data_IF_604969246260
#
_entry.id   IF_604969246260
#
_cell.length_a   1.000
_cell.length_b   1.000
_cell.length_c   1.000
_cell.angle_alpha   90.00
_cell.angle_beta   90.00
_cell.angle_gamma   90.00
#
_symmetry.space_group_name_H-M   'P 1'
#
loop_
_entity.id
_entity.type
_entity.pdbx_description
1 polymer ?
#
# COMPACT_ATOMS: atom_id res chain seq x y z
N UNK A 1 25.95 6.66 16.02
CA UNK A 1 25.02 8.19 15.58
C UNK A 1 25.59 8.13 14.12
N UNK A 2 26.50 9.01 14.55
CA UNK A 2 27.21 10.21 13.11
C UNK A 2 28.13 9.40 12.08
N UNK A 3 28.60 8.23 12.78
CA UNK A 3 29.63 7.59 11.92
C UNK A 3 28.81 6.44 10.77
N UNK A 4 27.35 6.61 10.81
CA UNK A 4 26.43 5.43 10.71
C UNK A 4 26.98 3.73 10.38
N UNK A 5 27.86 3.46 12.00
CA UNK A 5 28.35 2.11 11.74
C UNK A 5 27.60 1.46 11.87
N UNK A 6 27.28 0.43 11.02
CA UNK A 6 26.46 -0.83 10.21
C UNK A 6 26.25 -1.78 11.47
N UNK A 7 26.96 -2.07 12.71
CA UNK A 7 27.21 -2.80 13.81
C UNK A 7 26.21 -2.15 14.75
N UNK A 8 25.85 -0.96 14.93
CA UNK A 8 25.35 -0.31 15.79
C UNK A 8 23.87 0.26 15.57
N UNK A 9 22.92 -0.45 15.24
CA UNK A 9 21.88 -0.28 15.31
C UNK A 9 20.58 0.08 16.64
N UNK A 10 21.24 -0.51 17.97
CA UNK A 10 20.59 -0.30 19.27
C UNK A 10 21.55 0.35 19.62
N UNK A 11 20.60 2.01 20.50
CA UNK A 11 20.76 2.19 21.60
C UNK A 11 20.39 2.66 22.33
N UNK A 12 21.16 2.36 23.56
CA UNK A 12 20.37 2.51 24.95
C UNK A 12 21.52 3.38 26.16
N UNK A 13 20.64 4.24 26.32
CA UNK A 13 20.94 5.66 27.30
C UNK A 13 20.14 5.75 28.64
N UNK A 14 19.73 4.71 28.94
CA UNK A 14 18.38 4.68 29.60
C UNK A 14 19.27 4.99 31.23
N UNK A 15 18.90 5.76 31.98
CA UNK A 15 19.78 6.33 33.11
C UNK A 15 20.78 6.99 33.32
N UNK A 16 21.46 7.28 31.58
CA UNK A 16 22.67 8.13 31.60
C UNK A 16 22.46 9.55 31.64
N UNK A 17 22.25 9.74 32.36
CA UNK A 17 22.14 11.57 32.41
C UNK A 17 23.14 12.40 31.38
N UNK A 18 22.52 13.38 30.33
CA UNK A 18 23.35 13.65 29.23
C UNK A 18 23.92 14.83 30.29
N UNK A 19 24.94 15.85 29.46
CA UNK A 19 25.30 16.79 30.18
C UNK A 19 24.62 18.04 29.57
N UNK A 20 24.09 18.92 30.29
CA UNK A 20 23.72 20.04 29.98
C UNK A 20 23.82 20.54 28.25
N UNK A 21 23.28 21.06 27.29
CA UNK A 21 23.28 21.21 26.14
C UNK A 21 24.27 22.25 25.91
N UNK A 22 24.53 23.39 27.05
CA UNK A 22 25.05 24.46 26.92
C UNK A 22 26.47 24.06 27.34
N UNK A 23 26.82 22.77 28.37
CA UNK A 23 27.94 22.97 28.75
C UNK A 23 28.48 21.80 27.92
N UNK A 24 27.72 21.05 27.33
CA UNK A 24 28.57 19.85 26.43
C UNK A 24 27.80 20.08 24.98
N UNK A 25 28.04 20.37 23.74
CA UNK A 25 27.16 20.15 22.80
C UNK A 25 27.21 19.40 21.54
N UNK A 26 28.46 18.43 22.00
CA UNK A 26 28.63 17.44 21.12
C UNK A 26 27.51 16.04 21.86
N UNK A 27 27.20 16.03 22.71
CA UNK A 27 26.48 14.99 23.26
C UNK A 27 25.05 15.06 22.64
N UNK A 28 24.00 15.89 23.59
CA UNK A 28 22.47 15.27 23.49
C UNK A 28 22.06 15.99 21.87
N UNK A 29 22.77 17.46 21.58
CA UNK A 29 22.43 18.11 20.35
C UNK A 29 22.86 17.52 19.07
N UNK A 30 24.38 16.83 18.97
CA UNK A 30 25.19 16.47 18.21
C UNK A 30 24.36 14.85 18.15
N UNK A 31 23.87 14.19 18.42
CA UNK A 31 22.84 13.20 19.01
C UNK A 31 21.17 12.75 17.96
N UNK A 32 20.68 14.76 18.41
CA UNK A 32 19.74 14.63 17.80
C UNK A 32 19.57 14.80 16.33
N UNK A 33 20.60 15.86 15.96
CA UNK A 33 21.14 16.19 14.96
C UNK A 33 21.76 14.80 13.48
N UNK A 34 21.99 13.77 14.06
CA UNK A 34 22.77 13.00 13.67
C UNK A 34 21.48 12.35 13.16
N UNK A 35 20.66 12.48 13.74
CA UNK A 35 19.68 10.88 13.80
C UNK A 35 18.79 11.49 12.16
N UNK A 36 19.21 13.17 11.49
CA UNK A 36 18.74 13.32 10.27
C UNK A 36 19.43 12.65 9.46
N UNK A 37 20.21 12.26 9.07
CA UNK A 37 21.06 11.34 8.16
C UNK A 37 21.55 10.12 8.81
N UNK A 38 20.93 9.24 9.49
CA UNK A 38 21.65 8.30 10.18
C UNK A 38 20.61 6.86 9.79
N UNK A 39 21.10 5.94 8.84
CA UNK A 39 20.40 4.42 8.78
C UNK A 39 20.83 3.43 8.98
N UNK A 40 20.92 3.53 10.12
CA UNK A 40 21.06 2.54 10.74
C UNK A 40 20.64 2.35 12.08
N UNK A 41 20.51 3.06 13.26
CA UNK A 41 19.92 2.96 14.34
C UNK A 41 18.21 2.93 14.17
N UNK A 42 17.86 1.70 14.56
CA UNK A 42 16.39 0.87 14.72
C UNK A 42 16.11 1.03 16.05
N UNK A 43 16.98 1.37 16.50
CA UNK A 43 16.13 1.55 18.68
C UNK A 43 17.10 2.68 19.22
N UNK A 44 16.17 3.47 19.70
CA UNK A 44 16.97 4.45 20.44
C UNK A 44 16.13 4.88 21.79
N UNK A 45 16.62 4.39 22.97
CA UNK A 45 16.27 5.07 24.30
C UNK A 45 16.90 5.80 24.98
N UNK A 46 16.44 6.54 25.59
CA UNK A 46 16.41 7.73 26.17
C UNK A 46 16.33 8.04 27.06
N UNK A 47 15.14 6.88 28.17
CA UNK A 47 14.79 7.25 28.69
C UNK A 47 15.73 7.64 30.51
N UNK A 48 15.24 8.47 30.89
CA UNK A 48 15.67 10.04 32.01
C UNK A 48 16.89 9.73 32.06
N UNK A 49 17.01 11.06 30.62
CA UNK A 49 18.77 11.24 29.91
C UNK A 49 18.63 12.43 29.93
N UNK A 50 17.52 13.06 31.05
CA UNK A 50 18.11 14.61 30.83
C UNK A 50 18.04 15.57 29.58
N UNK A 51 17.20 14.65 28.32
CA UNK A 51 16.82 16.08 27.49
C UNK A 51 15.63 17.16 27.69
N UNK A 52 15.95 18.36 27.27
CA UNK A 52 15.46 19.20 27.22
C UNK A 52 15.14 19.86 26.45
N UNK A 53 13.91 20.84 26.40
CA UNK A 53 12.78 21.30 25.29
C UNK A 53 13.75 21.81 24.24
N UNK A 54 15.69 22.35 24.35
CA UNK A 54 16.67 22.49 23.53
C UNK A 54 17.03 21.78 22.82
N UNK A 55 16.39 20.42 23.28
CA UNK A 55 16.40 19.24 22.12
C UNK A 55 15.44 18.69 21.24
N UNK A 56 14.35 19.61 21.03
CA UNK A 56 13.15 19.85 21.04
C UNK A 56 13.09 20.12 19.33
N UNK A 57 13.34 20.96 18.77
CA UNK A 57 13.63 21.12 17.09
C UNK A 57 14.31 20.62 16.61
N UNK A 58 15.43 19.90 17.33
CA UNK A 58 16.59 19.18 16.81
C UNK A 58 15.93 17.75 16.39
N UNK A 59 14.95 17.12 17.29
CA UNK A 59 14.38 16.32 17.39
C UNK A 59 13.50 16.09 16.38
N UNK A 60 12.55 16.80 16.32
CA UNK A 60 11.32 17.50 15.65
C UNK A 60 12.15 17.18 14.13
N UNK A 61 13.12 17.78 14.03
CA UNK A 61 13.56 18.07 12.66
C UNK A 61 14.35 16.42 11.91
N UNK A 62 14.91 15.95 12.69
CA UNK A 62 15.40 14.76 12.44
C UNK A 62 14.12 13.41 12.48
N UNK A 63 12.99 13.37 13.24
CA UNK A 63 11.43 12.77 13.04
C UNK A 63 10.96 13.32 11.76
N UNK A 64 11.13 14.21 11.23
CA UNK A 64 10.36 14.80 9.99
C UNK A 64 11.22 14.04 8.41
N UNK A 65 12.69 13.68 8.73
CA UNK A 65 13.54 12.74 7.51
C UNK A 65 13.95 11.52 8.19
N UNK A 66 13.75 11.11 8.88
CA UNK A 66 14.63 9.68 9.41
C UNK A 66 13.66 8.97 9.24
N UNK A 67 14.37 7.50 8.29
CA UNK A 67 13.17 6.84 7.91
C UNK A 67 13.68 5.32 8.30
N UNK A 68 14.75 5.46 9.12
CA UNK A 68 15.01 3.99 9.82
C UNK A 68 14.83 3.37 11.49
N UNK A 69 14.77 4.63 11.96
CA UNK A 69 14.18 4.38 13.13
C UNK A 69 13.00 3.62 14.00
N UNK A 70 12.59 2.98 14.48
CA UNK A 70 11.83 1.83 14.38
C UNK A 70 11.00 2.17 16.01
N UNK A 71 12.13 2.07 16.95
CA UNK A 71 11.23 2.50 18.42
C UNK A 71 12.10 4.11 18.93
N UNK A 72 11.37 4.39 19.47
CA UNK A 72 11.98 5.92 19.92
C UNK A 72 11.33 5.64 21.89
N UNK A 73 12.30 5.76 22.65
CA UNK A 73 11.75 5.90 24.25
C UNK A 73 11.97 7.49 24.30
N UNK A 74 11.53 8.35 24.72
CA UNK A 74 12.30 9.66 25.87
C UNK A 74 11.25 9.72 26.64
N UNK A 75 10.98 8.76 27.69
CA UNK A 75 10.14 8.95 29.02
C UNK A 75 10.97 9.35 29.52
N UNK A 76 10.71 10.35 30.88
CA UNK A 76 10.69 10.81 32.17
C UNK A 76 12.69 11.96 31.71
N UNK A 77 11.89 12.55 30.89
CA UNK A 77 12.86 13.69 30.16
C UNK A 77 12.58 14.96 30.58
N UNK A 78 12.78 16.31 30.26
CA UNK A 78 12.76 17.29 30.59
C UNK A 78 12.09 18.34 29.04
N UNK A 79 11.26 17.19 28.24
CA UNK A 79 10.88 17.99 27.02
C UNK A 79 9.40 18.33 27.50
N UNK A 80 8.72 19.73 26.67
CA UNK A 80 7.76 20.09 26.85
C UNK A 80 6.78 19.66 25.85
N UNK A 81 5.31 20.66 26.46
CA UNK A 81 4.25 20.08 25.74
C UNK A 81 4.36 20.35 23.79
N UNK A 82 5.43 21.29 23.84
CA UNK A 82 5.17 22.23 22.63
C UNK A 82 6.70 21.32 21.43
N UNK A 83 7.75 21.08 22.21
CA UNK A 83 8.40 19.94 21.84
C UNK A 83 7.24 18.51 21.23
N UNK A 84 6.89 17.77 21.99
CA UNK A 84 6.20 16.86 22.10
C UNK A 84 4.99 16.98 20.75
N UNK A 85 4.44 18.20 20.98
CA UNK A 85 3.38 18.20 19.64
C UNK A 85 3.88 18.85 18.17
N UNK A 86 5.46 19.39 17.91
CA UNK A 86 6.09 19.28 16.87
C UNK A 86 6.29 18.29 16.59
N UNK A 87 7.34 16.98 17.70
CA UNK A 87 7.54 16.30 16.83
C UNK A 87 6.77 14.76 16.75
N UNK A 88 5.37 15.24 17.05
CA UNK A 88 3.94 14.41 16.53
C UNK A 88 3.39 15.09 14.96
N UNK A 89 3.92 16.29 14.95
CA UNK A 89 3.50 17.27 13.25
C UNK A 89 4.86 16.34 12.76
N UNK A 90 5.94 16.58 12.82
CA UNK A 90 6.73 16.29 12.04
C UNK A 90 6.83 14.70 11.48
N UNK A 91 6.13 13.73 12.93
CA UNK A 91 6.22 12.50 12.02
C UNK A 91 4.46 12.07 11.35
N UNK A 92 4.11 13.42 11.31
CA UNK A 92 2.52 12.83 10.48
C UNK A 92 3.16 13.37 8.96
N UNK A 93 4.00 14.29 8.59
CA UNK A 93 4.33 14.65 7.48
C UNK A 93 5.18 13.63 6.80
N UNK A 94 6.39 12.83 7.92
CA UNK A 94 7.01 11.98 7.28
C UNK A 94 5.99 10.76 7.13
N UNK A 95 5.35 9.97 5.90
CA UNK A 95 5.18 8.93 5.20
C UNK A 95 6.05 8.11 5.31
N UNK A 96 7.47 8.18 4.86
CA UNK A 96 8.27 7.06 4.63
C UNK A 96 9.30 6.83 6.18
N UNK A 97 8.73 7.66 7.19
CA UNK A 97 8.94 7.13 9.08
C UNK A 97 8.93 5.47 9.18
N UNK A 98 9.25 4.66 9.74
CA UNK A 98 9.89 2.93 9.93
C UNK A 98 8.79 2.82 11.40
N UNK A 99 8.78 4.46 12.16
CA UNK A 99 8.67 4.54 13.50
C UNK A 99 7.56 3.81 13.97
N UNK A 100 7.98 2.22 14.85
CA UNK A 100 6.46 1.74 15.58
C UNK A 100 5.89 2.06 16.76
N UNK A 101 7.43 2.58 16.94
CA UNK A 101 6.70 3.00 18.65
C UNK A 101 7.48 4.08 19.36
N UNK A 102 6.62 4.98 20.13
CA UNK A 102 6.99 5.85 20.07
C UNK A 102 6.53 6.20 21.64
N UNK A 103 7.60 6.37 23.03
CA UNK A 103 7.41 6.64 24.42
C UNK A 103 7.94 7.94 24.86
N UNK A 104 7.25 8.67 25.77
CA UNK A 104 6.97 10.46 26.04
C UNK A 104 6.64 10.49 27.35
N UNK A 105 6.14 9.38 27.99
CA UNK A 105 5.42 9.38 29.48
C UNK A 105 6.12 10.07 30.61
N UNK A 106 5.74 11.03 31.45
CA UNK A 106 6.29 11.21 32.94
C UNK A 106 7.46 12.01 32.29
N UNK A 107 7.09 13.45 31.87
CA UNK A 107 8.08 14.88 31.25
C UNK A 107 8.36 15.30 32.81
N UNK A 108 9.11 15.67 33.26
CA UNK A 108 9.34 16.41 34.37
C UNK A 108 8.79 17.97 33.73
N UNK A 109 8.30 18.51 34.94
CA UNK A 109 7.87 19.96 34.76
C UNK A 109 6.30 19.92 33.72
N UNK A 110 6.11 18.97 33.04
CA UNK A 110 4.60 18.68 32.55
C UNK A 110 3.82 17.91 33.82
N UNK A 111 2.54 18.27 33.94
CA UNK A 111 1.95 17.34 34.59
C UNK A 111 1.69 15.79 34.03
N UNK A 112 0.49 15.44 34.69
CA UNK A 112 -0.20 13.75 33.86
C UNK A 112 -0.40 14.13 32.24
N UNK A 113 -0.65 15.01 31.79
CA UNK A 113 -1.14 15.18 30.99
C UNK A 113 -0.46 16.84 29.79
N UNK A 114 -0.18 16.44 28.97
CA UNK A 114 0.55 17.68 27.66
C UNK A 114 -0.82 18.52 27.37
N UNK A 115 -1.56 18.35 27.62
CA UNK A 115 -2.89 19.34 27.30
C UNK A 115 -3.53 19.12 25.95
N UNK A 116 -4.94 19.21 25.45
CA UNK A 116 -5.62 19.25 24.40
C UNK A 116 -4.60 19.35 23.14
N UNK A 117 -3.68 20.41 22.98
CA UNK A 117 -3.20 20.99 21.64
C UNK A 117 -2.27 19.65 21.41
N UNK A 118 -1.58 18.84 22.26
CA UNK A 118 -1.07 17.85 22.04
C UNK A 118 -1.55 16.61 21.80
N UNK A 119 -2.22 16.37 22.34
CA UNK A 119 -3.43 14.83 21.99
C UNK A 119 -3.96 15.23 20.97
N UNK A 120 -4.91 16.39 20.44
CA UNK A 120 -5.05 16.46 19.25
C UNK A 120 -4.15 16.06 17.87
N UNK A 121 -2.64 16.97 18.07
CA UNK A 121 -1.15 16.50 17.07
C UNK A 121 -1.22 14.81 17.46
N UNK A 122 -1.16 14.45 18.40
CA UNK A 122 -1.10 12.61 18.24
C UNK A 122 -2.07 11.95 17.95
N UNK A 123 -3.52 12.27 17.68
CA UNK A 123 -4.00 11.76 17.20
C UNK A 123 -4.18 11.55 15.69
N UNK A 124 -3.58 13.06 15.11
CA UNK A 124 -3.74 13.40 14.11
C UNK A 124 -2.87 12.36 13.34
N UNK A 125 -1.49 12.65 13.98
CA UNK A 125 -0.71 11.81 13.66
C UNK A 125 -0.65 10.10 13.62
N UNK A 126 -1.85 9.31 15.06
CA UNK A 126 -1.80 8.31 14.34
C UNK A 126 -2.91 8.03 13.57
N UNK A 127 -3.35 8.71 13.27
CA UNK A 127 -4.38 8.61 11.94
C UNK A 127 -3.77 8.20 10.51
N UNK A 128 -3.00 9.25 10.49
CA UNK A 128 -1.92 9.59 8.99
C UNK A 128 -0.79 8.59 8.98
N UNK A 129 0.04 8.35 10.06
CA UNK A 129 0.96 7.10 10.55
C UNK A 129 0.86 5.72 10.59
N UNK A 130 0.16 5.20 9.83
CA UNK A 130 -0.42 3.28 9.64
C UNK A 130 1.00 2.70 10.39
N UNK A 131 1.94 3.36 10.65
CA UNK A 131 3.05 2.04 11.24
C UNK A 131 3.44 2.34 12.73
N UNK A 132 2.65 3.40 13.37
CA UNK A 132 2.90 3.38 14.82
C UNK A 132 1.70 2.35 15.48
N UNK A 133 2.55 0.92 16.00
CA UNK A 133 1.56 0.17 16.92
C UNK A 133 1.18 0.88 18.33
N UNK A 134 2.20 1.47 18.93
CA UNK A 134 2.44 1.33 20.26
C UNK A 134 2.87 3.06 20.74
N UNK A 135 2.04 3.66 21.23
CA UNK A 135 2.32 4.77 22.07
C UNK A 135 2.02 4.96 23.61
N UNK A 136 3.48 5.49 24.13
CA UNK A 136 3.24 5.85 25.56
C UNK A 136 2.99 6.55 25.92
N UNK A 137 2.06 7.57 26.11
CA UNK A 137 1.73 8.44 27.09
C UNK A 137 0.30 8.65 27.64
N UNK A 138 0.09 9.34 28.51
CA UNK A 138 -1.65 9.41 29.04
C UNK A 138 -2.15 10.37 28.36
N UNK A 139 -3.37 9.63 27.79
CA UNK A 139 -4.26 11.22 27.16
C UNK A 139 -5.56 11.88 28.05
N UNK A 140 -6.10 12.97 28.15
CA UNK A 140 -6.85 13.22 29.24
C UNK A 140 -8.48 13.14 28.17
N UNK A 141 -8.38 14.26 27.26
CA UNK A 141 -9.58 13.89 26.62
C UNK A 141 -9.92 12.75 25.92
N UNK A 142 -11.47 12.10 26.13
CA UNK A 142 -11.85 11.27 26.00
C UNK A 142 -12.13 10.94 24.48
N UNK A 143 -12.39 12.01 24.09
CA UNK A 143 -12.54 12.01 22.53
C UNK A 143 -11.17 11.74 21.48
N UNK A 144 -10.51 12.24 21.91
CA UNK A 144 -8.88 12.08 21.28
C UNK A 144 -8.37 10.62 21.75
N UNK A 145 -8.35 10.45 22.93
CA UNK A 145 -8.11 8.74 23.34
C UNK A 145 -9.01 7.65 22.87
N UNK A 146 -9.99 8.34 22.49
CA UNK A 146 -10.62 6.99 21.68
C UNK A 146 -10.21 6.71 20.06
N UNK A 147 -10.02 8.25 19.37
CA UNK A 147 -9.60 8.40 17.99
C UNK A 147 -8.22 7.49 18.32
N UNK A 148 -7.25 8.09 18.96
CA UNK A 148 -6.01 7.28 19.12
C UNK A 148 -5.97 5.40 19.44
N UNK A 149 -7.08 5.24 20.21
CA UNK A 149 -6.83 4.35 20.27
C UNK A 149 -7.23 3.20 19.11
N UNK A 150 -8.18 3.81 18.69
CA UNK A 150 -9.03 3.45 17.37
C UNK A 150 -7.80 3.20 15.80
N UNK A 151 -7.31 4.05 15.82
CA UNK A 151 -6.37 4.03 14.90
C UNK A 151 -4.97 3.35 15.57
N UNK A 152 -4.65 3.18 16.62
CA UNK A 152 -3.64 2.16 16.82
C UNK A 152 -4.24 0.66 17.18
N UNK A 153 -5.74 0.08 17.26
CA UNK A 153 -6.09 -0.68 16.83
C UNK A 153 -5.68 -1.25 15.22
N UNK A 154 -6.61 -0.13 13.81
CA UNK A 154 -6.29 -0.70 13.04
C UNK A 154 -4.75 -0.92 12.51
N UNK A 155 -3.75 0.11 12.96
CA UNK A 155 -2.22 -0.10 12.45
C UNK A 155 -1.99 -1.74 13.23
N UNK A 156 -2.02 -1.90 14.40
CA UNK A 156 -1.77 -3.13 14.90
C UNK A 156 -2.21 -4.36 13.83
N UNK A 157 -3.43 -4.10 13.60
CA UNK A 157 -4.07 -5.49 12.37
C UNK A 157 -3.44 -4.94 11.06
N UNK A 158 -2.96 -4.14 10.48
CA UNK A 158 -2.40 -3.95 9.48
C UNK A 158 -1.23 -4.36 9.60
N UNK A 159 -0.23 -4.66 10.87
CA UNK A 159 1.05 -5.41 10.95
C UNK A 159 0.74 -6.32 11.19
N UNK A 160 -0.45 -7.09 11.67
CA UNK A 160 -0.60 -8.84 12.00
C UNK A 160 -1.05 -9.16 10.76
N UNK A 161 -1.65 -8.32 9.46
CA UNK A 161 -1.79 -9.04 8.61
C UNK A 161 -0.67 -8.62 7.28
N UNK A 162 0.14 -8.02 7.49
CA UNK A 162 1.30 -7.99 6.82
C UNK A 162 2.21 -9.62 6.54
N UNK A 163 2.30 -9.42 8.31
CA UNK A 163 3.22 -10.57 8.82
C UNK A 163 2.30 -12.17 8.20
N UNK A 164 1.46 -12.06 8.07
CA UNK A 164 0.11 -13.27 7.98
C UNK A 164 0.66 -13.77 6.40
N UNK A 165 0.80 -12.76 5.36
CA UNK A 165 1.24 -12.63 4.26
C UNK A 165 -0.49 -12.91 3.27
N UNK A 166 -0.83 -12.40 3.76
CA UNK A 166 -2.43 -12.61 3.16
C UNK A 166 -2.86 -11.08 2.89
N UNK A 167 -1.72 -9.89 2.85
CA UNK A 167 -1.58 -8.85 1.91
C UNK A 167 -0.53 -8.75 1.14
N UNK A 168 -0.29 -9.14 -0.33
CA UNK A 168 0.01 -8.84 -1.26
C UNK A 168 0.90 -7.06 -1.08
N UNK A 169 1.75 -6.74 -1.23
CA UNK A 169 2.01 -5.19 -0.49
C UNK A 169 1.02 -3.99 -1.07
N UNK A 170 0.42 -3.55 -0.26
CA UNK A 170 -0.28 -2.10 -0.47
C UNK A 170 0.45 -1.00 -0.33
N UNK A 171 1.40 -0.77 -1.27
CA UNK A 171 2.58 0.08 -1.80
C UNK A 171 1.75 1.47 -2.00
N UNK A 172 1.45 2.22 -1.01
CA UNK A 172 0.88 3.68 -1.00
C UNK A 172 -0.47 3.59 -1.97
N UNK A 173 -1.26 3.46 -1.37
CA UNK A 173 -2.77 3.47 -2.23
C UNK A 173 -3.19 4.69 -2.49
N UNK A 174 -2.65 5.33 -4.42
CA UNK A 174 -4.10 6.04 -4.36
C UNK A 174 -5.39 6.34 -4.60
N UNK A 175 -6.58 6.13 -3.66
CA UNK A 175 -7.76 6.04 -3.69
C UNK A 175 -8.37 5.88 -5.22
N UNK A 176 -8.64 4.60 -5.23
CA UNK A 176 -9.36 4.37 -7.09
C UNK A 176 -10.26 4.91 -6.72
N UNK A 177 -11.03 5.61 -7.82
CA UNK A 177 -12.35 6.25 -8.02
C UNK A 177 -13.12 5.31 -9.54
N UNK A 178 -14.14 4.66 -8.28
CA UNK A 178 -15.60 3.72 -8.83
C UNK A 178 -15.96 4.47 -9.99
N UNK A 179 -15.83 3.54 -11.15
CA UNK A 179 -16.24 4.17 -12.57
C UNK A 179 -17.42 2.48 -12.49
N UNK A 180 -18.05 2.65 -13.48
CA UNK A 180 -19.76 1.75 -13.81
C UNK A 180 -18.70 1.41 -15.27
N UNK A 181 -18.86 -0.51 -15.32
CA UNK A 181 -18.03 -1.01 -16.46
C UNK A 181 -19.65 -1.68 -17.19
N UNK A 182 -18.93 -1.26 -18.50
CA UNK A 182 -20.01 -1.92 -19.32
C UNK A 182 -19.05 -2.44 -20.78
N UNK A 183 -17.38 -1.90 -21.48
CA UNK A 183 -17.19 -2.49 -21.87
C UNK A 183 -15.30 -2.64 -21.69
N UNK A 184 -14.43 -3.50 -22.28
CA UNK A 184 -13.42 -3.63 -22.15
C UNK A 184 -12.53 -3.95 -23.41
N UNK A 185 -12.04 -3.24 -23.99
CA UNK A 185 -10.81 -3.40 -25.21
C UNK A 185 -9.45 -3.56 -24.48
N UNK A 186 -9.19 -4.77 -25.31
CA UNK A 186 -7.60 -4.78 -24.81
C UNK A 186 -6.97 -4.45 -25.61
N UNK A 187 -5.58 -3.74 -25.57
CA UNK A 187 -5.54 -2.91 -26.36
C UNK A 187 -3.71 -3.47 -27.00
N UNK A 188 -2.87 -3.36 -25.55
CA UNK A 188 -1.74 -3.61 -25.20
C UNK A 188 -1.16 -4.77 -25.77
N UNK A 189 -0.20 -5.55 -26.37
CA UNK A 189 0.14 -6.92 -26.86
C UNK A 189 0.82 -7.53 -25.00
N UNK A 190 0.46 -8.56 -24.76
CA UNK A 190 1.64 -9.53 -23.73
C UNK A 190 2.48 -9.43 -24.39
N UNK A 191 3.75 -8.86 -23.15
CA UNK A 191 5.06 -9.10 -23.51
C UNK A 191 5.57 -10.89 -23.37
N UNK A 192 4.91 -11.70 -22.91
CA UNK A 192 4.87 -13.24 -22.58
C UNK A 192 4.06 -13.83 -24.13
N UNK A 193 5.38 -14.56 -24.42
CA UNK A 193 4.22 -15.57 -25.57
C UNK A 193 3.39 -16.23 -25.12
N UNK A 194 2.25 -16.98 -26.30
CA UNK A 194 1.33 -17.69 -26.01
C UNK A 194 1.26 -19.02 -25.46
N UNK A 195 2.58 -19.55 -25.60
CA UNK A 195 2.63 -20.71 -24.93
C UNK A 195 3.26 -21.11 -23.70
N UNK A 196 3.26 -19.68 -23.39
CA UNK A 196 3.53 -19.67 -21.93
C UNK A 196 2.60 -19.65 -21.47
N UNK A 197 1.36 -18.97 -21.55
CA UNK A 197 -0.01 -18.88 -21.04
C UNK A 197 -1.13 -19.91 -20.98
N UNK A 198 -0.80 -20.51 -22.30
CA UNK A 198 -1.72 -21.29 -22.82
C UNK A 198 -0.83 -22.46 -23.42
N UNK A 199 -1.70 -24.06 -22.76
CA UNK A 199 -1.40 -24.84 -22.67
C UNK A 199 -1.34 -25.73 -24.16
N UNK A 200 -0.35 -25.64 -25.08
CA UNK A 200 -1.06 -25.68 -26.71
C UNK A 200 -0.98 -26.92 -26.94
N UNK A 201 -1.27 -28.08 -25.98
CA UNK A 201 -1.78 -29.26 -25.79
C UNK A 201 -3.47 -29.31 -25.51
N UNK A 202 -3.99 -28.59 -24.86
CA UNK A 202 -5.41 -28.86 -24.93
C UNK A 202 -5.25 -28.30 -26.37
N UNK A 203 -6.71 -29.01 -26.99
CA UNK A 203 -7.48 -28.76 -28.18
C UNK A 203 -8.56 -27.80 -28.05
N UNK A 204 -9.14 -27.80 -27.17
CA UNK A 204 -9.99 -26.83 -26.83
C UNK A 204 -9.88 -25.72 -26.63
N UNK A 205 -9.28 -25.35 -25.71
CA UNK A 205 -8.90 -24.10 -25.07
C UNK A 205 -8.18 -22.95 -26.33
N UNK A 206 -7.43 -24.05 -27.16
CA UNK A 206 -6.62 -23.48 -28.29
C UNK A 206 -7.52 -23.17 -29.42
N UNK A 207 -8.79 -24.46 -29.63
CA UNK A 207 -10.19 -23.79 -30.03
C UNK A 207 -10.59 -22.26 -29.74
N UNK A 208 -11.23 -22.20 -28.37
CA UNK A 208 -11.56 -20.86 -27.70
C UNK A 208 -10.85 -19.70 -28.53
N UNK A 209 -9.13 -19.64 -28.06
CA UNK A 209 -8.30 -18.53 -28.38
C UNK A 209 -8.52 -18.49 -29.94
N UNK A 210 -8.44 -19.49 -30.93
CA UNK A 210 -8.60 -18.74 -32.21
C UNK A 210 -10.05 -18.04 -32.52
N UNK A 211 -11.12 -18.60 -31.35
CA UNK A 211 -12.50 -17.93 -31.96
C UNK A 211 -12.17 -16.51 -31.70
N UNK A 212 -11.99 -16.25 -30.26
CA UNK A 212 -11.50 -14.94 -29.71
C UNK A 212 -10.32 -13.93 -30.62
N UNK A 213 -9.60 -14.81 -31.32
CA UNK A 213 -8.29 -14.25 -31.98
C UNK A 213 -9.40 -13.63 -33.17
N UNK A 214 -10.11 -14.26 -33.74
CA UNK A 214 -11.02 -14.27 -34.99
C UNK A 214 -12.33 -13.32 -35.18
N UNK A 215 -12.63 -13.46 -34.39
CA UNK A 215 -14.15 -12.43 -33.79
C UNK A 215 -13.63 -11.10 -32.89
N UNK A 216 -12.55 -11.19 -32.91
CA UNK A 216 -11.55 -9.64 -31.99
C UNK A 216 -12.49 -9.48 -30.88
N UNK A 217 -13.44 -10.85 -30.62
CA UNK A 217 -14.43 -10.15 -29.06
C UNK A 217 -14.82 -11.84 -28.63
N UNK A 218 -14.71 -12.22 -26.93
CA UNK A 218 -14.91 -12.92 -26.35
C UNK A 218 -16.39 -13.38 -26.42
N UNK A 219 -16.62 -14.72 -27.13
CA UNK A 219 -18.10 -14.88 -27.60
C UNK A 219 -18.45 -15.57 -26.28
N UNK A 220 -19.62 -15.66 -26.72
CA UNK A 220 -21.10 -16.30 -25.76
C UNK A 220 -21.14 -17.70 -25.93
N UNK A 221 -21.23 -18.41 -24.63
CA UNK A 221 -20.87 -20.03 -24.54
C UNK A 221 -21.99 -20.57 -25.51
N UNK A 222 -22.61 -20.40 -26.31
CA UNK A 222 -23.56 -20.52 -27.24
C UNK A 222 -22.44 -20.91 -28.60
N UNK A 223 -21.46 -19.33 -28.54
CA UNK A 223 -21.18 -19.10 -29.92
C UNK A 223 -19.98 -19.88 -30.15
N UNK A 224 -19.17 -19.91 -28.60
CA UNK A 224 -18.02 -20.81 -28.40
C UNK A 224 -18.50 -22.38 -28.67
N UNK A 225 -19.28 -22.50 -28.64
CA UNK A 225 -19.66 -24.09 -28.73
C UNK A 225 -20.41 -24.34 -29.91
N UNK A 226 -20.73 -23.35 -30.95
CA UNK A 226 -20.82 -23.47 -32.31
C UNK A 226 -19.73 -23.22 -33.19
N UNK A 227 -18.70 -22.92 -32.66
CA UNK A 227 -17.11 -22.71 -33.37
C UNK A 227 -16.68 -24.16 -33.00
N UNK A 228 -16.15 -24.07 -31.61
CA UNK A 228 -15.49 -25.64 -31.56
C UNK A 228 -16.22 -26.96 -32.32
N UNK A 229 -18.10 -27.05 -32.36
CA UNK A 229 -18.45 -27.61 -33.67
C UNK A 229 -17.73 -27.76 -35.02
N UNK A 230 -17.63 -26.48 -35.74
CA UNK A 230 -17.01 -26.15 -36.82
C UNK A 230 -15.79 -27.08 -37.18
N UNK A 231 -14.42 -27.19 -36.12
CA UNK A 231 -13.52 -27.44 -36.08
C UNK A 231 -13.47 -29.08 -36.19
N UNK A 232 -14.94 -29.70 -36.19
CA UNK A 232 -15.21 -31.13 -36.07
C UNK A 232 -15.21 -31.37 -34.51
N UNK A 233 -14.88 -30.96 -33.76
CA UNK A 233 -14.51 -31.49 -32.03
C UNK A 233 -16.30 -31.23 -31.47
N UNK A 234 -16.75 -31.91 -30.68
CA UNK A 234 -17.58 -32.30 -29.67
C UNK A 234 -17.37 -31.71 -28.71
N UNK A 235 -17.65 -30.60 -28.03
CA UNK A 235 -18.08 -30.12 -26.77
C UNK A 235 -19.67 -30.29 -25.95
N UNK A 236 -19.24 -31.45 -24.95
CA UNK A 236 -20.73 -31.45 -23.67
C UNK A 236 -21.17 -30.18 -23.66
N UNK A 237 -22.44 -29.97 -22.99
CA UNK A 237 -23.36 -28.77 -22.37
C UNK A 237 -22.51 -28.61 -21.16
N UNK A 238 -22.12 -29.39 -20.35
CA UNK A 238 -21.33 -29.53 -19.05
C UNK A 238 -19.93 -28.88 -19.35
N UNK A 239 -19.37 -28.78 -20.43
CA UNK A 239 -18.20 -29.21 -20.49
C UNK A 239 -17.98 -27.07 -20.69
N UNK A 240 -19.15 -26.69 -21.61
CA UNK A 240 -19.11 -25.51 -22.13
C UNK A 240 -18.84 -24.84 -21.01
N UNK A 241 -19.35 -24.20 -19.80
CA UNK A 241 -19.17 -23.52 -18.69
C UNK A 241 -17.86 -23.10 -18.01
N UNK A 242 -17.26 -24.28 -17.33
CA UNK A 242 -15.84 -24.05 -16.83
C UNK A 242 -14.36 -23.87 -17.95
N UNK A 243 -14.96 -24.64 -19.63
CA UNK A 243 -13.98 -23.97 -20.58
C UNK A 243 -14.04 -22.83 -20.59
N UNK A 244 -15.31 -21.73 -20.44
CA UNK A 244 -15.80 -20.01 -20.95
C UNK A 244 -14.94 -19.28 -19.80
N UNK A 245 -14.90 -19.94 -18.81
CA UNK A 245 -14.43 -19.17 -17.51
C UNK A 245 -12.84 -19.38 -17.63
N UNK A 246 -12.69 -21.14 -18.07
CA UNK A 246 -11.25 -20.56 -18.18
C UNK A 246 -10.27 -20.24 -18.77
N UNK A 247 -11.08 -19.97 -20.50
CA UNK A 247 -10.30 -19.24 -21.42
C UNK A 247 -10.74 -17.61 -20.55
N UNK A 248 -11.29 -17.26 -19.91
CA UNK A 248 -11.60 -15.48 -20.00
C UNK A 248 -10.44 -15.46 -19.30
N UNK A 249 -10.10 -16.30 -17.66
CA UNK A 249 -9.10 -15.92 -16.93
C UNK A 249 -7.80 -16.20 -17.57
N UNK A 250 -7.78 -16.75 -18.21
CA UNK A 250 -6.33 -17.05 -19.05
C UNK A 250 -6.07 -15.84 -20.13
N UNK A 251 -7.25 -15.53 -21.04
CA UNK A 251 -6.91 -14.27 -21.46
C UNK A 251 -6.49 -13.28 -20.48
N UNK A 252 -7.72 -12.16 -19.79
CA UNK A 252 -7.67 -11.49 -18.93
C UNK A 252 -6.51 -11.62 -18.08
N UNK A 253 -5.56 -12.52 -17.46
CA UNK A 253 -4.52 -12.97 -16.68
C UNK A 253 -3.02 -12.43 -17.96
N UNK A 254 -3.13 -13.13 -18.90
CA UNK A 254 -2.32 -12.42 -20.11
C UNK A 254 -2.47 -10.80 -20.27
N UNK A 255 -3.75 -10.13 -19.87
CA UNK A 255 -3.75 -8.83 -20.83
C UNK A 255 -3.17 -7.81 -19.49
N UNK A 256 -3.13 -8.57 -18.20
CA UNK A 256 -2.66 -8.03 -16.96
C UNK A 256 -1.17 -7.18 -17.30
N UNK A 257 -0.86 -5.66 -16.89
CA UNK A 257 0.27 -4.96 -16.84
C UNK A 257 0.26 -4.72 -18.87
N UNK A 258 -0.71 -4.75 -18.86
CA UNK A 258 -1.04 -4.42 -20.61
C UNK A 258 -1.78 -2.98 -20.65
N UNK A 259 -2.14 -2.66 -21.92
CA UNK A 259 -3.03 -1.46 -22.12
C UNK A 259 -3.97 -1.61 -22.48
N UNK A 260 -5.01 -1.10 -21.74
CA UNK A 260 -6.37 -1.91 -21.87
C UNK A 260 -7.39 -0.36 -21.61
N UNK A 261 -8.58 0.39 -23.02
CA UNK A 261 -9.79 0.89 -23.08
C UNK A 261 -10.98 0.53 -22.07
N UNK A 262 -11.12 1.13 -21.38
CA UNK A 262 -12.13 0.20 -20.90
C UNK A 262 -13.26 1.79 -20.81
N UNK A 263 -14.79 1.30 -21.62
CA UNK A 263 -15.52 2.61 -21.51
C UNK A 263 -16.66 2.07 -20.51
N UNK A 264 -16.97 3.48 -19.50
CA UNK A 264 -18.06 3.54 -18.57
C UNK A 264 -19.32 3.34 -19.43
N UNK A 265 -20.79 3.02 -18.58
CA UNK A 265 -22.05 3.57 -18.46
C UNK A 265 -22.74 3.55 -19.79
N UNK A 266 -21.92 5.25 -19.82
CA UNK A 266 -22.30 6.45 -20.39
C UNK A 266 -21.13 6.58 -22.05
N UNK A 267 -20.46 5.81 -22.09
CA UNK A 267 -19.69 5.39 -23.15
C UNK A 267 -18.43 6.04 -23.23
N UNK A 268 -18.01 6.79 -21.93
CA UNK A 268 -17.01 7.25 -22.11
C UNK A 268 -15.32 6.32 -22.05
N UNK A 269 -14.57 6.38 -23.08
CA UNK A 269 -13.61 5.06 -22.92
C UNK A 269 -12.34 5.96 -21.98
N UNK A 270 -11.86 5.05 -21.67
CA UNK A 270 -10.82 5.59 -20.55
C UNK A 270 -9.70 4.52 -20.79
N UNK A 271 -8.53 4.60 -21.03
CA UNK A 271 -7.03 4.35 -21.79
C UNK A 271 -6.81 3.87 -20.09
N UNK A 272 -5.39 2.74 -20.33
CA UNK A 272 -4.58 2.53 -18.83
C UNK A 272 -4.05 1.08 -18.68
N UNK A 273 -3.27 1.28 -17.98
CA UNK A 273 -2.45 0.03 -18.12
C UNK A 273 -3.76 -1.32 -17.03
N UNK A 274 -3.89 -1.77 -16.88
CA UNK A 274 -4.59 -3.20 -16.50
C UNK A 274 -3.38 -3.46 -15.35
N UNK A 275 -3.91 -3.57 -13.91
CA UNK A 275 -2.97 -3.89 -12.73
C UNK A 275 -3.90 -5.02 -12.27
N UNK A 276 -4.72 -5.23 -12.67
CA UNK A 276 -5.63 -6.59 -11.65
C UNK A 276 -7.02 -6.57 -11.98
N UNK A 277 -7.85 -7.82 -12.17
CA UNK A 277 -8.99 -7.87 -12.53
C UNK A 277 -9.60 -8.62 -11.63
N UNK A 278 -10.65 -8.81 -11.35
CA UNK A 278 -11.62 -9.79 -10.47
C UNK A 278 -13.50 -10.55 -10.81
N UNK A 279 -13.31 -11.43 -10.83
CA UNK A 279 -14.40 -11.90 -11.06
C UNK A 279 -15.24 -12.94 -9.86
N UNK A 280 -16.29 -12.23 -9.67
CA UNK A 280 -17.07 -13.27 -8.17
C UNK A 280 -18.75 -12.66 -8.81
N UNK A 281 -19.34 -13.93 -9.01
CA UNK A 281 -20.87 -14.43 -9.13
C UNK A 281 -21.00 -13.37 -10.30
N UNK A 282 -20.50 -13.68 -11.59
CA UNK A 282 -20.48 -12.55 -12.40
C UNK A 282 -20.73 -11.03 -12.61
N UNK A 283 -19.54 -9.91 -11.65
CA UNK A 283 -19.49 -9.20 -10.95
C UNK A 283 -18.02 -8.99 -11.34
N UNK A 284 -17.76 -8.08 -12.15
CA UNK A 284 -16.70 -7.81 -12.51
C UNK A 284 -15.60 -6.39 -12.12
N UNK A 285 -15.00 -6.22 -11.80
CA UNK A 285 -14.10 -5.39 -11.50
C UNK A 285 -12.88 -5.27 -12.26
N UNK A 286 -12.57 -4.16 -12.73
CA UNK A 286 -11.24 -4.16 -13.13
C UNK A 286 -10.23 -2.56 -12.90
N UNK A 287 -9.05 -2.90 -12.36
CA UNK A 287 -8.30 -1.93 -12.14
C UNK A 287 -7.20 -1.33 -13.03
N UNK A 288 -7.95 0.04 -13.56
CA UNK A 288 -6.46 0.52 -14.95
C UNK A 288 -6.60 1.73 -14.28
N UNK A 289 -4.71 2.15 -14.06
CA UNK A 289 -4.31 3.06 -14.17
C UNK A 289 -3.79 4.14 -15.16
N UNK A 290 -4.58 4.75 -15.61
CA UNK A 290 -4.51 6.05 -17.18
C UNK A 290 -3.61 6.47 -16.87
N UNK A 291 -3.05 6.49 -15.70
CA UNK A 291 -1.30 7.92 -15.20
C UNK A 291 -0.80 7.12 -13.68
N UNK A 292 0.62 7.02 -13.59
CA UNK A 292 0.81 6.62 -12.44
C UNK A 292 0.42 7.31 -10.50
N UNK A 293 -0.37 8.18 -11.54
CA UNK A 293 -1.09 9.26 -10.21
C UNK A 293 -2.67 8.83 -9.71
N UNK A 294 -3.48 8.13 -11.17
CA UNK A 294 -4.71 8.17 -11.39
C UNK A 294 -5.38 6.39 -11.42
N UNK A 295 -5.49 5.87 -10.67
CA UNK A 295 -6.34 4.45 -10.13
C UNK A 295 -8.28 4.65 -10.38
N UNK A 296 -8.34 3.76 -11.46
CA UNK A 296 -9.52 3.92 -11.63
C UNK A 296 -10.33 2.14 -11.47
N UNK A 297 -11.03 2.23 -10.56
CA UNK A 297 -11.81 0.44 -10.65
C UNK A 297 -13.07 0.98 -11.32
N UNK A 298 -12.90 -0.09 -12.26
CA UNK A 298 -14.38 -0.30 -13.51
C UNK A 298 -15.09 -1.32 -12.62
N UNK A 299 -16.08 -1.11 -11.93
CA UNK A 299 -17.11 -1.95 -11.16
C UNK A 299 -18.19 -2.16 -11.82
N UNK A 300 -19.03 -3.68 -12.02
CA UNK A 300 -20.22 -4.09 -12.77
C UNK A 300 -20.93 -5.39 -12.67
N UNK A 301 -22.23 -4.86 -11.93
CA UNK A 301 -22.74 -5.88 -11.62
C UNK A 301 -23.16 -6.52 -13.04
N UNK A 302 -22.75 -6.78 -14.08
CA UNK A 302 -23.37 -7.03 -15.62
C UNK A 302 -22.27 -7.41 -16.19
N UNK A 303 -21.86 -8.77 -16.85
CA UNK A 303 -20.22 -9.00 -17.64
C UNK A 303 -20.70 -7.84 -19.24
N UNK A 304 -19.05 -7.48 -18.98
CA UNK A 304 -18.92 -6.40 -19.49
C UNK A 304 -18.56 -7.19 -21.23
N UNK A 305 -19.01 -6.10 -22.07
CA UNK A 305 -18.08 -6.89 -23.58
C UNK A 305 -16.85 -6.46 -23.70
N UNK A 306 -15.90 -7.66 -23.44
CA UNK A 306 -14.45 -8.03 -23.68
C UNK A 306 -13.97 -8.07 -24.71
N UNK A 307 -13.37 -7.24 -25.61
CA UNK A 307 -13.08 -6.87 -27.27
C UNK A 307 -11.18 -6.65 -27.33
N UNK A 308 -10.93 -7.50 -28.21
CA UNK A 308 -9.79 -7.48 -28.50
C UNK A 308 -8.89 -6.33 -29.77
N UNK A 309 -8.11 -5.48 -29.72
CA UNK A 309 -7.42 -4.91 -30.33
C UNK A 309 -6.94 -5.73 -31.93
N UNK A 310 -6.69 -5.48 -33.11
CA UNK A 310 -5.88 -6.37 -34.05
C UNK A 310 -4.54 -7.09 -33.34
N UNK A 311 -3.94 -6.07 -33.21
CA UNK A 311 -2.50 -6.32 -32.50
C UNK A 311 -2.78 -7.35 -31.64
N UNK A 312 -3.87 -7.45 -30.37
CA UNK A 312 -3.78 -8.90 -29.57
C UNK A 312 -4.36 -9.96 -30.15
N UNK A 313 -4.94 -9.28 -30.98
CA UNK A 313 -5.69 -10.88 -31.85
C UNK A 313 -4.62 -11.31 -32.29
N UNK A 314 -3.93 -10.69 -33.38
CA UNK A 314 -2.56 -11.69 -34.01
C UNK A 314 -1.91 -12.02 -33.13
N UNK A 315 -2.17 -11.91 -31.90
CA UNK A 315 -0.89 -12.23 -30.61
C UNK A 315 -1.78 -13.39 -29.90
N UNK A 316 -2.94 -13.62 -30.09
CA UNK A 316 -3.53 -14.98 -29.92
C UNK A 316 -3.77 -16.07 -30.16
N UNK A 317 -3.44 -15.35 -32.37
CA UNK A 317 -3.53 -16.26 -33.24
C UNK A 317 -2.32 -16.78 -33.55
N UNK A 318 -0.65 -16.15 -32.70
CA UNK A 318 0.91 -16.63 -32.46
C UNK A 318 0.49 -18.28 -32.08
N UNK A 319 1.82 -18.62 -33.07
CA UNK A 319 2.14 -20.19 -32.20
C UNK A 319 3.09 -20.17 -31.55
#
# INVERSE_FOLDING_TARGET
AWLNDPTLDHFDFTNLQMPPPDLEPRVAPKLMKALERNTVIVNLLLNNTCLTLKQGPALSAALKVNNTLEVLNVDSNYLDSTCIKECALALTENKSSKLKQWRFNGQKGIGEYFGRPVEEAIANMAREHKKIVKLGFSCADAHWNDVINKALIRNTDLARRLRKGTVALEVDVIPAVLKTLSKVTLVGTPTKAVWEMFDMEDSKLSAGRECVGTKKCFPTKEQLQAFVKTKKMSLKFSEVGPLHKALRAKVLDAAKDTQVSVADAYGEETEGELRGWTEKNDNFNFDVWPAEDKRLDFGGGKPPTILCSDEFAAWLLSQ
#
